data_IF_290400335890
#
_entry.id   IF_290400335890
#
_cell.length_a   1.000
_cell.length_b   1.000
_cell.length_c   1.000
_cell.angle_alpha   90.00
_cell.angle_beta   90.00
_cell.angle_gamma   90.00
#
_symmetry.space_group_name_H-M   'P 1'
#
loop_
_entity.id
_entity.type
_entity.pdbx_description
1 polymer ?
#
# COMPACT_ATOMS: atom_id res chain seq x y z
N UNK A 1 -21.35 0.45 -33.52
CA UNK A 1 -20.78 -0.64 -33.68
C UNK A 1 -20.19 -1.42 -32.21
N UNK A 2 -19.61 -0.19 -31.42
CA UNK A 2 -18.97 -0.40 -30.17
C UNK A 2 -19.41 -1.15 -29.35
N UNK A 3 -20.81 -1.17 -29.07
CA UNK A 3 -22.05 -2.40 -28.19
C UNK A 3 -21.77 -3.57 -28.14
N UNK A 4 -21.58 -3.97 -29.98
CA UNK A 4 -21.70 -5.61 -30.06
C UNK A 4 -19.99 -6.00 -30.07
N UNK A 5 -19.26 -5.04 -30.60
CA UNK A 5 -18.17 -5.47 -30.24
C UNK A 5 -17.45 -5.83 -28.69
N UNK A 6 -18.31 -4.80 -27.99
CA UNK A 6 -18.30 -5.19 -26.41
C UNK A 6 -18.79 -6.26 -25.85
N UNK A 7 -20.21 -6.64 -26.34
CA UNK A 7 -20.91 -7.66 -25.98
C UNK A 7 -19.99 -9.04 -26.77
N UNK A 8 -19.28 -9.12 -27.88
CA UNK A 8 -18.98 -10.64 -28.22
C UNK A 8 -17.61 -10.84 -27.62
N UNK A 9 -16.99 -9.70 -27.63
CA UNK A 9 -16.06 -9.72 -26.41
C UNK A 9 -16.16 -10.88 -24.94
N UNK A 10 -17.12 -10.38 -24.55
CA UNK A 10 -17.54 -10.66 -23.14
C UNK A 10 -18.46 -12.11 -23.68
N UNK A 11 -18.90 -12.17 -24.99
CA UNK A 11 -19.52 -13.74 -25.55
C UNK A 11 -18.26 -14.52 -25.30
N UNK A 12 -17.35 -14.67 -25.71
CA UNK A 12 -15.52 -15.10 -25.96
C UNK A 12 -15.37 -15.35 -25.02
N UNK A 13 -15.09 -14.29 -23.93
CA UNK A 13 -14.04 -14.89 -22.62
C UNK A 13 -15.36 -15.85 -21.85
N UNK A 14 -16.97 -15.33 -21.81
CA UNK A 14 -17.83 -16.86 -20.87
C UNK A 14 -17.52 -18.06 -21.38
N UNK A 15 -16.99 -18.00 -23.14
CA UNK A 15 -16.91 -19.42 -23.23
C UNK A 15 -15.66 -20.71 -22.97
N UNK A 16 -14.87 -19.88 -23.13
CA UNK A 16 -13.47 -20.16 -22.19
C UNK A 16 -13.05 -21.01 -20.66
N UNK A 17 -14.71 -20.29 -19.92
CA UNK A 17 -14.57 -20.90 -18.45
C UNK A 17 -14.72 -21.75 -17.93
N UNK A 18 -15.40 -22.93 -19.01
CA UNK A 18 -15.93 -23.81 -18.54
C UNK A 18 -14.98 -24.92 -18.21
N UNK A 19 -13.75 -24.96 -18.50
CA UNK A 19 -12.41 -25.69 -17.89
C UNK A 19 -11.90 -25.17 -16.41
N UNK A 20 -12.30 -23.40 -16.55
CA UNK A 20 -11.27 -23.03 -14.97
C UNK A 20 -11.99 -23.11 -14.03
N UNK A 21 -11.20 -23.71 -12.79
CA UNK A 21 -11.72 -24.05 -11.70
C UNK A 21 -11.21 -22.20 -10.97
N UNK A 22 -12.48 -21.62 -11.15
CA UNK A 22 -11.68 -20.25 -10.45
C UNK A 22 -12.07 -20.63 -8.89
N UNK A 23 -10.95 -20.05 -8.20
CA UNK A 23 -10.53 -20.42 -6.62
C UNK A 23 -10.90 -19.31 -6.17
N UNK A 24 -10.97 -19.13 -4.60
CA UNK A 24 -11.84 -17.74 -3.78
C UNK A 24 -9.91 -18.12 -3.36
N UNK A 25 -9.76 -16.54 -2.27
CA UNK A 25 -8.86 -16.58 -1.66
C UNK A 25 -8.77 -15.22 -0.63
N UNK A 26 -8.51 -15.53 1.06
CA UNK A 26 -8.00 -14.48 1.34
C UNK A 26 -6.88 -14.46 1.80
N UNK A 27 -6.24 -13.09 2.23
CA UNK A 27 -4.97 -12.32 2.09
C UNK A 27 -4.63 -11.64 3.40
N UNK A 28 -3.66 -11.73 3.84
CA UNK A 28 -3.45 -10.65 5.18
C UNK A 28 -1.53 -10.47 5.13
N UNK A 29 -1.32 -9.34 5.83
CA UNK A 29 0.38 -9.37 5.50
C UNK A 29 0.27 -8.03 6.44
N UNK A 30 1.66 -7.79 5.87
CA UNK A 30 2.03 -6.21 6.95
C UNK A 30 2.63 -5.37 5.54
N UNK A 31 2.60 -4.00 5.82
CA UNK A 31 3.19 -2.94 4.49
C UNK A 31 3.91 -2.12 5.28
N UNK A 32 5.13 -1.71 4.56
CA UNK A 32 5.89 -0.28 4.42
C UNK A 32 5.74 0.22 3.90
N UNK A 33 5.03 1.64 4.29
CA UNK A 33 3.93 2.46 2.89
C UNK A 33 5.39 3.64 3.36
N UNK A 34 5.74 4.35 2.70
CA UNK A 34 6.54 6.11 2.36
C UNK A 34 5.72 6.64 1.42
N UNK A 35 6.11 7.71 1.42
CA UNK A 35 5.48 8.75 0.44
C UNK A 35 6.68 9.29 -0.20
N UNK A 36 7.15 9.42 -2.03
CA UNK A 36 7.92 9.50 -2.72
C UNK A 36 7.49 10.87 -3.51
N UNK A 37 8.41 12.12 -4.24
CA UNK A 37 8.22 13.32 -5.08
C UNK A 37 8.69 14.43 -4.72
N UNK A 38 8.63 15.37 -5.54
CA UNK A 38 9.72 16.02 -5.22
C UNK A 38 9.39 16.95 -4.28
N UNK A 39 8.59 17.30 -3.62
CA UNK A 39 8.51 18.04 -2.33
C UNK A 39 8.35 17.10 -1.23
N UNK A 40 8.14 15.89 -1.35
CA UNK A 40 8.96 15.04 0.00
C UNK A 40 10.70 15.19 -0.35
N UNK A 41 11.03 14.72 -1.05
CA UNK A 41 12.49 15.08 -1.46
C UNK A 41 13.14 16.38 -0.79
N UNK A 42 12.55 17.58 -1.06
CA UNK A 42 12.91 19.01 -0.23
C UNK A 42 12.85 18.78 1.49
N UNK A 43 11.34 18.16 1.73
CA UNK A 43 11.10 17.53 3.25
C UNK A 43 12.76 16.82 3.59
N UNK A 44 13.17 15.82 2.91
CA UNK A 44 13.94 14.80 3.22
C UNK A 44 14.86 15.85 3.24
N UNK A 45 15.55 16.21 2.23
CA UNK A 45 17.02 17.15 1.94
C UNK A 45 17.29 18.35 3.38
N UNK A 46 15.95 19.15 3.64
CA UNK A 46 15.69 19.89 4.99
C UNK A 46 16.12 19.08 5.79
N UNK A 47 15.02 17.68 6.24
CA UNK A 47 15.58 16.75 7.52
C UNK A 47 17.02 16.39 7.43
N UNK A 48 17.72 16.05 6.64
CA UNK A 48 19.15 15.92 6.21
C UNK A 48 19.89 16.93 7.07
N UNK A 49 19.46 17.99 6.83
CA UNK A 49 20.83 19.25 7.31
C UNK A 49 20.15 19.04 8.77
N UNK A 50 19.67 18.43 9.25
CA UNK A 50 19.64 18.62 11.10
C UNK A 50 20.64 17.51 11.78
N UNK A 51 21.29 16.83 10.86
CA UNK A 51 22.29 16.00 11.59
C UNK A 51 21.93 14.68 12.26
N UNK A 52 20.33 14.74 11.91
CA UNK A 52 20.12 13.39 12.31
C UNK A 52 18.83 13.61 13.59
N UNK A 53 18.65 14.72 14.07
CA UNK A 53 17.54 15.36 15.00
C UNK A 53 16.64 15.07 14.65
N UNK A 54 16.30 15.11 12.86
CA UNK A 54 14.94 14.86 12.80
C UNK A 54 14.81 13.76 11.52
N UNK A 55 13.88 12.57 11.95
CA UNK A 55 14.32 11.55 10.89
C UNK A 55 12.91 11.21 10.01
N UNK A 56 12.46 11.00 8.48
CA UNK A 56 12.01 10.14 7.95
C UNK A 56 12.05 8.87 7.97
N UNK A 57 10.51 8.53 8.25
CA UNK A 57 10.73 6.99 8.01
C UNK A 57 9.20 6.37 7.13
N UNK A 58 9.33 5.43 6.50
CA UNK A 58 7.80 4.92 6.48
C UNK A 58 6.99 3.99 7.42
N UNK A 59 5.79 4.40 7.05
CA UNK A 59 5.03 3.57 8.03
C UNK A 59 4.64 2.04 8.18
N UNK A 60 5.05 1.26 8.58
CA UNK A 60 4.12 0.09 9.11
C UNK A 60 2.92 -0.16 8.89
N UNK A 61 2.15 -0.72 8.52
CA UNK A 61 0.74 -1.05 8.39
C UNK A 61 0.14 -2.36 8.23
N UNK A 62 -1.04 -2.81 8.28
CA UNK A 62 -1.42 -4.18 8.04
C UNK A 62 -2.46 -3.96 7.18
N UNK A 63 -2.57 -5.26 6.30
CA UNK A 63 -4.03 -5.16 4.97
C UNK A 63 -4.41 -6.59 4.91
N UNK A 64 -5.42 -6.53 5.19
CA UNK A 64 -6.10 -7.99 4.77
C UNK A 64 -7.45 -7.96 3.81
N UNK A 65 -7.89 -9.15 2.89
CA UNK A 65 -8.57 -8.70 1.78
C UNK A 65 -9.09 -10.09 1.11
N UNK A 66 -9.65 -10.45 0.56
CA UNK A 66 -9.82 -11.23 -0.78
C UNK A 66 -9.38 -11.04 -1.70
N UNK A 67 -9.86 -11.79 -2.65
CA UNK A 67 -9.09 -12.25 -3.90
C UNK A 67 -10.05 -13.71 -4.68
N UNK A 68 -10.04 -13.46 -5.80
CA UNK A 68 -10.56 -14.18 -6.91
C UNK A 68 -9.51 -15.29 -7.86
N UNK A 69 -9.27 -16.37 -7.91
CA UNK A 69 -8.23 -16.43 -8.90
C UNK A 69 -8.82 -17.32 -9.88
N UNK A 70 -9.06 -16.41 -11.21
CA UNK A 70 -9.66 -17.15 -12.46
C UNK A 70 -8.16 -17.43 -13.47
N UNK A 71 -8.15 -18.76 -13.79
CA UNK A 71 -7.02 -19.04 -14.76
C UNK A 71 -7.39 -19.04 -16.14
N UNK A 72 -6.50 -18.49 -16.96
CA UNK A 72 -6.82 -17.78 -18.34
C UNK A 72 -6.60 -18.76 -19.22
N UNK A 73 -5.30 -19.27 -18.41
CA UNK A 73 -4.39 -20.53 -18.92
C UNK A 73 -3.22 -21.44 -17.97
N UNK A 74 -2.59 -22.81 -18.28
CA UNK A 74 -1.84 -23.33 -17.29
C UNK A 74 -0.59 -22.33 -16.93
N UNK A 75 -0.71 -21.02 -17.65
CA UNK A 75 0.59 -20.48 -16.85
C UNK A 75 0.23 -19.10 -16.39
N UNK A 76 -1.19 -18.49 -17.01
CA UNK A 76 -1.83 -17.13 -16.69
C UNK A 76 -2.81 -17.37 -15.81
N UNK A 77 -3.09 -16.58 -15.14
CA UNK A 77 -4.11 -15.98 -14.03
C UNK A 77 -4.79 -14.99 -14.14
N UNK A 78 -6.20 -14.31 -14.14
CA UNK A 78 -6.33 -12.79 -13.75
C UNK A 78 -6.93 -12.86 -12.51
N UNK A 79 -6.53 -12.20 -11.22
CA UNK A 79 -7.01 -12.16 -9.98
C UNK A 79 -7.40 -10.31 -9.58
N UNK A 80 -8.80 -10.34 -9.83
CA UNK A 80 -9.24 -8.87 -8.82
C UNK A 80 -8.94 -9.66 -7.63
N UNK A 81 -8.52 -8.81 -6.61
CA UNK A 81 -9.01 -8.44 -5.01
C UNK A 81 -9.65 -7.11 -4.69
N UNK A 82 -10.09 -7.19 -3.32
CA UNK A 82 -10.49 -6.20 -2.73
C UNK A 82 -9.74 -6.19 -0.74
N UNK A 83 -8.64 -5.23 -1.03
CA UNK A 83 -7.72 -5.38 0.19
C UNK A 83 -8.01 -3.65 1.13
N UNK A 84 -8.64 -4.15 2.57
CA UNK A 84 -7.98 -3.05 3.66
C UNK A 84 -6.59 -2.99 3.87
N UNK A 85 -6.17 -1.63 3.81
CA UNK A 85 -4.86 -1.26 3.94
C UNK A 85 -4.93 0.00 4.65
N UNK A 86 -3.75 -0.32 5.90
CA UNK A 86 -3.23 1.18 6.49
C UNK A 86 -1.58 1.30 5.82
N UNK A 87 -1.79 2.67 5.01
CA UNK A 87 -0.66 3.26 4.81
C UNK A 87 -0.01 4.14 5.48
N UNK A 88 1.37 5.08 5.13
CA UNK A 88 1.24 6.76 5.81
C UNK A 88 2.79 6.68 5.30
N UNK A 89 3.06 7.78 6.35
CA UNK A 89 4.27 8.64 6.77
C UNK A 89 4.42 9.11 7.57
N UNK A 90 5.94 9.06 8.32
CA UNK A 90 5.90 9.19 9.97
C UNK A 90 7.41 10.46 9.75
N UNK A 91 7.22 11.44 10.28
CA UNK A 91 8.19 12.20 11.01
C UNK A 91 8.62 11.85 12.09
N UNK A 92 9.71 11.68 12.86
CA UNK A 92 10.41 11.67 13.87
C UNK A 92 11.61 12.23 14.32
N UNK A 93 11.60 13.21 15.83
CA UNK A 93 12.61 14.35 15.87
C UNK A 93 13.17 13.69 17.26
N UNK A 94 14.39 13.53 17.44
CA UNK A 94 14.79 13.19 18.95
C UNK A 94 15.24 14.48 19.21
N UNK A 95 15.41 15.22 20.22
CA UNK A 95 16.22 16.59 20.75
C UNK A 95 16.49 16.53 21.71
N UNK A 96 17.72 16.13 21.89
CA UNK A 96 18.89 16.60 23.82
C UNK A 96 19.10 17.74 23.11
N UNK A 97 18.55 19.11 24.54
CA UNK A 97 19.43 19.88 24.53
C UNK A 97 20.40 19.54 25.11
N UNK A 98 21.64 20.21 24.91
CA UNK A 98 22.93 19.87 25.08
C UNK A 98 22.99 20.86 27.00
N UNK A 99 22.55 21.45 26.84
CA UNK A 99 22.66 22.54 28.21
C UNK A 99 21.93 21.91 29.34
N UNK A 100 21.25 20.61 29.40
CA UNK A 100 20.59 19.74 30.09
C UNK A 100 20.24 18.77 29.90
N UNK A 101 21.67 17.97 29.92
CA UNK A 101 22.13 16.39 29.60
C UNK A 101 21.31 15.70 29.51
N UNK A 102 20.44 15.18 30.55
CA UNK A 102 19.52 14.96 31.52
C UNK A 102 17.50 14.74 30.34
N UNK A 103 17.83 15.80 29.05
CA UNK A 103 16.27 16.15 28.95
C UNK A 103 16.44 16.17 27.32
N UNK A 104 15.83 14.63 27.36
CA UNK A 104 15.08 13.95 25.72
C UNK A 104 13.83 14.34 25.51
N UNK A 105 13.95 15.16 24.61
CA UNK A 105 12.35 15.34 23.66
C UNK A 105 12.57 14.67 22.53
N UNK A 106 11.47 14.33 22.72
CA UNK A 106 10.43 12.94 21.32
C UNK A 106 9.52 13.63 20.80
N UNK A 107 9.96 14.00 19.69
CA UNK A 107 8.65 14.59 18.82
C UNK A 107 8.21 13.54 17.62
N UNK A 108 6.83 13.45 17.42
CA UNK A 108 6.57 12.22 16.72
C UNK A 108 5.54 13.26 15.68
N UNK A 109 5.22 13.33 14.39
CA UNK A 109 4.19 13.73 13.74
C UNK A 109 3.96 12.24 12.63
N UNK A 110 2.91 11.77 12.51
CA UNK A 110 2.50 10.69 11.76
C UNK A 110 1.21 10.91 10.77
N UNK A 111 1.08 10.79 9.65
CA UNK A 111 0.10 10.34 8.61
C UNK A 111 -0.01 8.78 8.77
N UNK A 112 -1.22 8.70 9.09
CA UNK A 112 -2.22 7.28 9.01
C UNK A 112 -3.53 7.39 8.46
N UNK A 113 -3.02 6.79 6.93
CA UNK A 113 -4.38 6.46 5.66
C UNK A 113 -4.81 5.52 5.88
N UNK A 114 -6.25 5.07 5.74
CA UNK A 114 -7.19 3.66 5.49
C UNK A 114 -7.66 3.67 4.41
N UNK A 115 -7.11 2.66 3.52
CA UNK A 115 -7.98 2.57 1.91
C UNK A 115 -8.20 1.04 1.89
N UNK A 116 -8.93 1.65 1.07
CA UNK A 116 -9.84 0.03 -0.11
C UNK A 116 -9.03 0.37 -1.09
N UNK A 117 -8.26 -1.20 -1.21
CA UNK A 117 -7.37 -1.36 -2.04
C UNK A 117 -8.06 -2.46 -3.39
N UNK A 118 -8.08 -2.11 -4.67
CA UNK A 118 -8.74 -2.82 -5.72
C UNK A 118 -7.57 -2.98 -6.67
N UNK A 119 -6.94 -4.32 -6.38
CA UNK A 119 -5.68 -4.62 -7.33
C UNK A 119 -6.63 -5.32 -8.33
N UNK A 120 -6.00 -5.55 -9.69
CA UNK A 120 -6.03 -5.90 -10.81
C UNK A 120 -5.52 -6.82 -11.15
N UNK A 121 -4.32 -7.87 -11.19
CA UNK A 121 -3.40 -8.57 -11.32
C UNK A 121 -3.46 -9.77 -12.46
N UNK A 122 -2.54 -9.63 -13.47
CA UNK A 122 -2.19 -10.86 -13.98
C UNK A 122 -1.14 -11.59 -13.55
N UNK A 123 -1.15 -13.02 -12.97
CA UNK A 123 -0.19 -13.75 -12.18
C UNK A 123 0.15 -14.79 -13.53
N UNK A 124 1.66 -14.55 -13.49
CA UNK A 124 2.13 -16.10 -14.39
C UNK A 124 2.91 -16.67 -13.55
N UNK A 125 2.87 -18.60 -13.55
CA UNK A 125 3.03 -19.18 -12.68
C UNK A 125 4.49 -19.60 -13.74
N UNK A 126 5.78 -19.20 -12.76
CA UNK A 126 7.09 -19.45 -13.51
C UNK A 126 7.20 -21.49 -13.33
N UNK A 127 7.47 -21.61 -12.19
CA UNK A 127 8.12 -22.82 -11.94
C UNK A 127 7.39 -23.25 -10.67
N UNK A 128 6.61 -24.49 -10.68
CA UNK A 128 6.53 -25.08 -9.05
C UNK A 128 5.87 -24.67 -8.03
N UNK A 129 4.86 -23.52 -8.04
CA UNK A 129 4.35 -22.75 -7.19
C UNK A 129 4.90 -21.03 -7.28
N UNK A 130 5.92 -21.43 -7.77
CA UNK A 130 6.31 -19.73 -8.12
C UNK A 130 5.74 -19.03 -9.13
N UNK A 131 5.31 -17.82 -8.89
CA UNK A 131 4.99 -16.69 -9.83
C UNK A 131 5.22 -15.25 -9.36
N UNK A 132 4.83 -14.97 -10.54
CA UNK A 132 5.16 -13.50 -10.18
C UNK A 132 3.63 -12.59 -11.07
N UNK A 133 3.70 -11.16 -10.87
CA UNK A 133 2.75 -10.83 -10.61
C UNK A 133 2.53 -9.37 -11.01
N UNK A 134 1.80 -8.54 -11.72
CA UNK A 134 1.71 -7.16 -11.84
C UNK A 134 0.05 -6.80 -12.26
N UNK A 135 0.08 -5.58 -12.31
CA UNK A 135 -1.13 -5.02 -12.72
C UNK A 135 -1.90 -3.33 -11.96
N UNK A 136 -2.46 -3.48 -12.73
CA UNK A 136 -3.16 -1.99 -12.11
C UNK A 136 -3.96 -1.83 -10.75
N UNK A 137 -4.04 -1.23 -9.80
CA UNK A 137 -4.16 -0.40 -8.64
C UNK A 137 -4.84 0.57 -8.23
N UNK A 138 -6.10 0.23 -7.94
CA UNK A 138 -7.31 1.61 -7.77
C UNK A 138 -7.66 1.17 -5.98
N UNK A 139 -6.84 2.32 -5.04
CA UNK A 139 -7.13 2.56 -4.13
C UNK A 139 -7.57 3.60 -3.36
N UNK A 140 -9.04 3.48 -2.89
CA UNK A 140 -10.23 4.60 -2.43
C UNK A 140 -9.65 5.06 -0.82
N UNK A 141 -9.29 6.49 -0.28
CA UNK A 141 -9.37 6.58 0.82
C UNK A 141 -10.21 6.75 1.45
N UNK A 142 -10.33 6.45 2.70
CA UNK A 142 -11.86 5.99 3.60
C UNK A 142 -11.35 7.00 4.69
N UNK A 143 -9.89 7.28 5.16
CA UNK A 143 -9.67 7.94 6.49
C UNK A 143 -8.14 7.91 6.39
N UNK A 144 -7.94 9.65 6.36
CA UNK A 144 -6.66 10.11 7.30
C UNK A 144 -6.43 10.74 8.15
N UNK A 145 -6.16 11.04 9.09
CA UNK A 145 -5.38 11.05 10.56
C UNK A 145 -4.13 11.79 10.71
N UNK A 146 -3.60 13.15 11.13
CA UNK A 146 -2.38 12.97 11.39
C UNK A 146 -1.97 13.33 12.72
N UNK A 147 -1.37 12.20 13.16
CA UNK A 147 -1.34 12.08 14.91
C UNK A 147 0.13 13.04 15.24
N UNK A 148 0.08 13.66 15.62
CA UNK A 148 1.27 14.58 16.87
C UNK A 148 1.60 13.93 18.03
N UNK A 149 2.68 13.64 18.70
CA UNK A 149 3.17 13.31 19.93
C UNK A 149 4.35 13.94 20.66
N UNK A 150 4.38 14.29 21.41
CA UNK A 150 4.91 14.85 22.15
C UNK A 150 5.64 14.17 23.91
N UNK A 151 6.72 13.91 23.94
CA UNK A 151 7.34 13.11 24.84
C UNK A 151 8.53 13.91 25.77
N UNK A 152 8.63 13.87 26.80
CA UNK A 152 10.03 14.47 27.55
C UNK A 152 10.08 12.96 28.80
N UNK A 153 11.02 12.61 28.80
CA UNK A 153 12.45 11.17 29.98
C UNK A 153 11.04 9.97 29.29
N UNK A 154 10.74 9.72 28.23
CA UNK A 154 9.89 8.99 27.69
C UNK A 154 8.37 9.01 28.26
N UNK A 155 7.86 9.92 28.86
CA UNK A 155 6.38 10.24 29.52
C UNK A 155 5.73 11.06 28.01
N UNK A 156 4.82 10.34 27.31
CA UNK A 156 4.17 11.34 26.27
C UNK A 156 3.19 11.97 26.96
N UNK A 157 3.82 13.59 27.11
CA UNK A 157 3.17 14.42 27.61
C UNK A 157 2.06 15.45 26.64
N UNK A 158 2.08 14.66 25.22
CA UNK A 158 1.16 14.84 24.23
C UNK A 158 0.59 14.51 23.06
N UNK A 159 -0.15 14.21 22.84
CA UNK A 159 -0.89 13.13 22.22
C UNK A 159 -2.14 13.84 21.64
N UNK A 160 -1.91 14.34 20.15
CA UNK A 160 -3.60 14.91 19.43
C UNK A 160 -3.12 14.08 18.38
N UNK A 161 -5.07 13.80 17.88
CA UNK A 161 -4.97 13.17 16.38
C UNK A 161 -5.80 14.24 15.74
N UNK A 162 -5.45 15.34 14.50
CA UNK A 162 -6.76 15.46 13.76
C UNK A 162 -6.64 14.69 12.44
N UNK A 163 -8.22 14.96 11.84
CA UNK A 163 -8.30 13.98 10.81
C UNK A 163 -8.27 15.45 9.62
N UNK A 164 -7.63 14.39 8.42
CA UNK A 164 -7.44 15.55 7.40
C UNK A 164 -7.26 14.98 5.96
N UNK A 165 -8.63 13.74 6.15
CA UNK A 165 -9.20 13.19 5.03
C UNK A 165 -9.68 13.93 3.71
N UNK A 166 -10.07 15.36 3.97
CA UNK A 166 -10.25 16.32 3.00
C UNK A 166 -9.16 17.09 2.32
N UNK A 167 -7.88 16.97 2.84
CA UNK A 167 -6.91 17.36 2.32
C UNK A 167 -6.30 16.61 1.17
N UNK A 168 -6.65 15.33 1.30
CA UNK A 168 -5.99 14.24 0.14
C UNK A 168 -7.03 13.81 -0.65
N UNK A 169 -6.80 13.58 -2.23
CA UNK A 169 -7.09 13.22 -3.27
C UNK A 169 -8.02 11.52 -2.43
N UNK A 170 -9.31 11.25 -2.77
CA UNK A 170 -10.12 10.12 -2.13
C UNK A 170 -9.42 9.04 -3.04
N UNK A 171 -9.46 9.43 -4.59
CA UNK A 171 -9.00 8.10 -4.95
C UNK A 171 -7.03 8.33 -5.11
N UNK A 172 -6.42 7.12 -5.23
CA UNK A 172 -5.07 6.77 -5.67
C UNK A 172 -4.89 5.66 -6.26
N UNK A 173 -4.71 6.12 -7.88
CA UNK A 173 -4.48 5.18 -9.34
C UNK A 173 -2.27 4.41 -8.65
N UNK A 174 -2.49 3.25 -9.12
CA UNK A 174 -1.18 2.74 -9.32
C UNK A 174 -0.68 1.44 -10.03
N UNK A 175 0.28 1.02 -9.79
CA UNK A 175 0.80 -0.49 -10.39
C UNK A 175 0.86 -1.03 -8.90
N UNK A 176 0.75 -2.14 -8.99
CA UNK A 176 1.23 -3.10 -8.05
C UNK A 176 2.14 -4.54 -8.69
N UNK A 177 2.89 -5.15 -8.33
CA UNK A 177 3.61 -6.14 -8.97
C UNK A 177 4.84 -6.81 -7.57
N UNK A 178 4.87 -7.97 -7.73
CA UNK A 178 5.98 -8.48 -6.78
C UNK A 178 6.35 -10.22 -7.51
N UNK A 179 6.39 -11.02 -6.26
CA UNK A 179 6.36 -12.86 -6.67
C UNK A 179 5.64 -13.10 -5.35
N UNK A 180 5.36 -14.58 -6.06
CA UNK A 180 4.82 -15.61 -5.16
C UNK A 180 4.98 -16.84 -4.84
N UNK A 181 4.63 -16.97 -4.01
CA UNK A 181 4.67 -18.78 -4.09
C UNK A 181 3.94 -19.85 -3.15
N UNK A 182 2.79 -20.34 -3.90
CA UNK A 182 1.59 -20.94 -4.10
C UNK A 182 2.11 -22.87 -3.92
N UNK A 183 1.62 -23.08 -2.64
CA UNK A 183 1.14 -24.24 -2.11
C UNK A 183 0.53 -24.88 -1.96
N UNK A 184 0.98 -25.95 -2.88
CA UNK A 184 -0.21 -27.43 -2.89
C UNK A 184 -1.83 -27.73 -2.27
N UNK A 185 -1.13 -27.36 -0.83
CA UNK A 185 -2.35 -27.04 0.19
C UNK A 185 -3.24 -25.89 0.24
N UNK A 186 -3.09 -24.90 -0.76
CA UNK A 186 -3.44 -23.51 -0.90
C UNK A 186 -3.04 -22.60 0.10
N UNK A 187 -1.80 -23.03 0.58
CA UNK A 187 -1.03 -21.58 1.61
C UNK A 187 -0.67 -20.73 0.03
N UNK A 188 -0.17 -19.62 0.71
CA UNK A 188 0.60 -19.05 -0.17
C UNK A 188 0.94 -17.68 0.41
N UNK A 189 2.45 -17.21 -0.35
CA UNK A 189 3.47 -16.39 0.32
C UNK A 189 3.32 -14.86 -0.56
N UNK A 190 3.49 -14.11 -0.74
CA UNK A 190 3.81 -13.34 -1.51
C UNK A 190 4.44 -12.18 -0.92
N UNK A 191 5.40 -11.74 -1.87
CA UNK A 191 6.03 -10.28 -1.57
C UNK A 191 6.01 -9.55 -2.70
N UNK A 192 5.53 -8.22 -2.30
CA UNK A 192 5.01 -6.89 -3.59
C UNK A 192 5.45 -5.82 -3.29
N UNK A 193 5.22 -4.69 -4.64
CA UNK A 193 5.29 -3.15 -4.19
C UNK A 193 4.13 -2.50 -5.37
N UNK A 194 3.54 -1.76 -4.26
CA UNK A 194 2.57 -0.67 -4.87
C UNK A 194 3.26 0.39 -5.56
N UNK A 195 3.05 1.04 -6.54
CA UNK A 195 3.71 2.10 -6.84
C UNK A 195 2.84 3.10 -6.99
N UNK A 196 2.15 4.01 -6.38
CA UNK A 196 1.07 5.04 -6.42
C UNK A 196 2.06 6.33 -7.49
N UNK A 197 0.84 6.48 -8.79
CA UNK A 197 0.85 7.28 -9.51
C UNK A 197 0.13 8.47 -9.49
N UNK A 198 -1.17 8.33 -8.88
CA UNK A 198 -1.52 9.79 -8.65
C UNK A 198 -0.74 10.51 -7.65
N UNK A 199 -1.08 12.01 -7.59
CA UNK A 199 -0.85 13.03 -6.61
C UNK A 199 -1.85 12.56 -5.27
N UNK A 200 -0.77 12.56 -3.98
CA UNK A 200 -2.45 12.50 -2.81
C UNK A 200 -2.68 13.48 -2.34
N UNK A 201 -2.06 14.84 -2.47
CA UNK A 201 -2.58 16.12 -2.25
C UNK A 201 -3.90 16.52 -3.24
N UNK A 202 -5.00 16.74 -2.52
CA UNK A 202 -6.49 16.80 -3.03
C UNK A 202 -5.89 18.27 -4.11
N UNK A 203 -5.63 19.22 -3.98
CA UNK A 203 -5.21 20.58 -4.49
C UNK A 203 -4.06 20.72 -5.76
N UNK A 204 -3.22 19.40 -6.07
CA UNK A 204 -1.83 19.14 -6.26
C UNK A 204 -0.95 20.49 -6.18
N UNK A 205 -1.11 20.86 -5.08
CA UNK A 205 -0.34 21.81 -4.85
C UNK A 205 1.41 21.13 -4.18
N UNK A 206 1.65 19.62 -3.93
CA UNK A 206 2.16 18.45 -3.58
C UNK A 206 2.54 17.63 -4.39
N UNK A 207 3.63 17.29 -4.83
CA UNK A 207 4.06 16.19 -5.83
C UNK A 207 4.48 15.04 -4.93
N UNK A 208 3.14 14.37 -3.65
CA UNK A 208 3.82 13.57 -3.47
C UNK A 208 2.50 12.02 -3.99
N UNK A 209 3.62 10.52 -3.43
CA UNK A 209 3.25 9.34 -4.51
C UNK A 209 3.27 8.72 -3.41
N UNK A 210 2.19 7.39 -3.03
CA UNK A 210 2.10 6.66 -1.95
C UNK A 210 3.89 5.55 -2.50
N UNK A 211 4.19 4.81 -1.96
CA UNK A 211 4.93 3.41 -2.14
C UNK A 211 5.35 2.56 -0.79
N UNK A 212 4.82 1.49 -1.45
CA UNK A 212 4.38 0.54 -0.42
C UNK A 212 5.04 -0.93 -0.67
N UNK A 213 5.88 -1.35 0.19
CA UNK A 213 6.62 -2.71 0.17
C UNK A 213 5.24 -3.71 1.04
N UNK A 214 4.66 -4.78 0.70
CA UNK A 214 4.03 -5.57 0.98
C UNK A 214 4.51 -7.05 1.42
N UNK A 215 4.30 -7.89 2.60
CA UNK A 215 4.54 -8.89 2.79
C UNK A 215 3.15 -9.92 2.90
N UNK A 216 2.79 -10.79 2.56
CA UNK A 216 1.47 -11.39 2.66
C UNK A 216 1.57 -12.56 2.85
N UNK A 217 0.98 -13.52 3.83
CA UNK A 217 0.42 -14.75 3.80
C UNK A 217 -1.23 -14.59 3.39
N UNK A 218 -1.23 -15.76 2.46
CA UNK A 218 -3.02 -16.35 2.08
C UNK A 218 -3.48 -17.41 2.01
N UNK A 219 -4.61 -17.81 1.55
CA UNK A 219 -4.79 -19.26 1.44
C UNK A 219 -6.35 -19.03 0.77
N UNK A 220 -6.22 -20.35 -0.28
CA UNK A 220 -6.82 -20.32 -1.64
C UNK A 220 -7.51 -21.51 -1.25
N UNK A 221 -8.96 -21.15 -1.79
CA UNK A 221 -10.31 -22.42 -1.19
C UNK A 221 -10.93 -22.90 -2.45
#
# INVERSE_FOLDING_TARGET
MIRKLFFSIISILMINTLHAQVTYGIRSGVNYATWKGDDIQIIQDLVDKTDGYIVTKGRTGLHIGGYVHIPISEVFAFEPGLEYSKKGYSLKGDFQIPVLKYLNINARAQVQSHYIDIPLVLRANVYKGLNVFAGPQVSYLVRSTLNAKLGVFGITIFNRGVGITERFNKVDMGLTGGIGYQFDNGLNLQAGYDYGLSRLDKNDNYAAYNRVVKVSVGFSF
#
